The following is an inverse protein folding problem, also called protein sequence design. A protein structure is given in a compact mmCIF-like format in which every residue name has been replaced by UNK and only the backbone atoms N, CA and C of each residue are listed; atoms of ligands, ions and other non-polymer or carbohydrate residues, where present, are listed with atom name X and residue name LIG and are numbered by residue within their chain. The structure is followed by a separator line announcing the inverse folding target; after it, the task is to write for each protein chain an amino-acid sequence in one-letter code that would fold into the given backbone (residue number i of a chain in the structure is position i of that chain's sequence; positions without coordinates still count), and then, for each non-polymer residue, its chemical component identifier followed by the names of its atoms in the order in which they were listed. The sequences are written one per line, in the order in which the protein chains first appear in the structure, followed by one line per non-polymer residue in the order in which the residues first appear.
data_IF_133172938193
#
_entry.id   IF_133172938193
#
_cell.length_a   1.000
_cell.length_b   1.000
_cell.length_c   1.000
_cell.angle_alpha   90.00
_cell.angle_beta   90.00
_cell.angle_gamma   90.00
#
_symmetry.space_group_name_H-M   'P 1'
#
loop_
_entity.id
_entity.type
_entity.pdbx_description
1 polymer ?
#
# COMPACT_ATOMS: atom_id res chain seq x y z
N UNK A 1 29.06 -52.65 10.76
CA UNK A 1 27.86 -51.90 10.72
C UNK A 1 27.65 -50.99 12.05
N UNK A 2 27.77 -50.71 13.47
CA UNK A 2 27.26 -49.56 13.89
C UNK A 2 27.98 -48.31 13.56
N UNK A 3 29.38 -48.19 13.10
CA UNK A 3 29.68 -47.03 12.94
C UNK A 3 29.42 -46.31 11.63
N UNK A 4 28.75 -47.17 11.01
CA UNK A 4 28.37 -46.97 8.98
C UNK A 4 26.77 -46.14 9.55
N UNK A 5 25.77 -46.78 10.32
CA UNK A 5 24.59 -46.61 10.61
C UNK A 5 24.90 -45.16 11.52
N UNK A 6 25.89 -44.66 11.98
CA UNK A 6 25.68 -43.65 12.20
C UNK A 6 26.31 -42.20 11.67
N UNK A 7 26.66 -42.24 10.62
CA UNK A 7 27.07 -41.65 9.76
C UNK A 7 26.24 -41.08 8.97
N UNK A 8 25.56 -42.07 8.29
CA UNK A 8 24.43 -42.16 7.70
C UNK A 8 23.40 -41.28 8.28
N UNK A 9 22.80 -41.64 9.56
CA UNK A 9 21.88 -40.47 10.46
C UNK A 9 22.73 -39.23 10.70
N UNK A 10 23.61 -38.84 11.13
CA UNK A 10 23.95 -37.89 11.46
C UNK A 10 24.20 -36.89 10.19
N UNK A 11 24.55 -37.34 8.89
CA UNK A 11 24.53 -36.75 7.30
C UNK A 11 22.83 -36.22 7.34
N UNK A 12 21.88 -37.62 7.47
CA UNK A 12 20.32 -36.96 7.51
C UNK A 12 19.88 -36.04 8.23
N UNK A 13 20.12 -35.93 9.51
CA UNK A 13 19.93 -35.14 10.98
C UNK A 13 20.57 -33.50 10.64
N UNK A 14 22.05 -33.12 10.08
CA UNK A 14 22.36 -32.27 9.83
C UNK A 14 21.75 -31.66 8.28
N UNK A 15 21.15 -32.15 7.53
CA UNK A 15 20.32 -32.26 6.31
C UNK A 15 19.40 -31.50 6.48
N UNK A 16 18.48 -32.22 7.40
CA UNK A 16 16.62 -32.01 7.87
C UNK A 16 17.14 -30.53 8.98
N UNK A 17 18.19 -30.54 9.70
CA UNK A 17 18.42 -29.08 10.70
C UNK A 17 18.43 -28.22 9.92
N UNK A 18 19.57 -27.98 8.37
CA UNK A 18 20.12 -27.19 8.13
C UNK A 18 18.84 -26.84 7.10
N UNK A 19 17.74 -27.53 6.90
CA UNK A 19 17.05 -26.98 5.67
C UNK A 19 15.88 -26.55 6.43
N UNK A 20 15.26 -26.96 7.92
CA UNK A 20 14.28 -26.12 8.37
C UNK A 20 15.00 -24.99 8.82
N UNK A 21 16.23 -24.83 9.32
CA UNK A 21 16.54 -22.78 10.06
C UNK A 21 16.38 -21.99 8.83
N UNK A 22 17.21 -22.64 7.36
CA UNK A 22 16.76 -21.29 5.51
C UNK A 22 15.50 -21.42 5.48
N UNK A 23 14.71 -22.21 5.62
CA UNK A 23 13.38 -22.48 5.29
C UNK A 23 12.46 -21.71 6.31
N UNK A 24 12.81 -21.73 7.50
CA UNK A 24 12.35 -20.52 8.73
C UNK A 24 12.86 -18.85 8.38
N UNK A 25 14.20 -18.84 7.86
CA UNK A 25 14.57 -17.85 7.48
C UNK A 25 14.01 -16.61 6.48
N UNK A 26 14.08 -17.98 5.49
CA UNK A 26 13.30 -17.12 4.19
C UNK A 26 11.82 -17.03 4.10
N UNK A 27 11.05 -18.00 5.16
CA UNK A 27 9.12 -17.83 5.15
C UNK A 27 9.54 -16.55 6.34
N UNK A 28 9.70 -16.49 6.83
CA UNK A 28 9.75 -14.75 7.66
C UNK A 28 10.11 -13.32 7.05
N UNK A 29 10.85 -13.37 5.92
CA UNK A 29 10.82 -12.15 4.98
C UNK A 29 9.83 -12.33 4.32
N UNK A 30 9.47 -13.32 3.63
CA UNK A 30 8.38 -13.53 2.76
C UNK A 30 6.91 -12.51 3.11
N UNK A 31 6.60 -13.63 4.50
CA UNK A 31 5.12 -12.93 5.19
C UNK A 31 5.34 -11.50 5.67
N UNK A 32 6.56 -10.88 6.38
CA UNK A 32 6.54 -9.42 6.88
C UNK A 32 6.40 -8.64 5.24
N UNK A 33 6.75 -8.80 4.38
CA UNK A 33 6.72 -7.94 3.25
C UNK A 33 5.22 -8.35 2.58
N UNK A 34 4.76 -9.45 2.97
CA UNK A 34 3.26 -9.80 2.45
C UNK A 34 2.14 -9.16 2.82
N UNK A 35 2.50 -9.02 4.70
CA UNK A 35 1.77 -7.86 5.60
C UNK A 35 1.63 -6.72 5.23
N UNK A 36 2.88 -5.74 5.26
CA UNK A 36 2.65 -4.48 4.37
C UNK A 36 1.95 -4.26 3.21
N UNK A 37 2.02 -4.92 2.29
CA UNK A 37 1.05 -4.77 1.21
C UNK A 37 -0.60 -5.19 1.37
N UNK A 38 -0.85 -6.03 1.94
CA UNK A 38 -1.99 -6.61 2.24
C UNK A 38 -2.63 -5.67 3.58
N UNK A 39 -2.11 -5.23 4.61
CA UNK A 39 -2.74 -4.76 5.37
C UNK A 39 -2.18 -3.32 6.01
N UNK A 40 -1.36 -2.57 5.17
CA UNK A 40 -1.10 -0.96 5.41
C UNK A 40 -1.33 -0.32 3.64
N UNK A 41 -0.55 -0.92 2.88
CA UNK A 41 -0.94 -0.09 1.51
C UNK A 41 -2.33 -0.19 0.49
N UNK A 42 -2.48 -1.48 0.74
CA UNK A 42 -3.94 -1.44 0.05
C UNK A 42 -5.15 -0.75 0.94
N UNK A 43 -5.30 -0.71 2.11
CA UNK A 43 -6.04 0.12 2.80
C UNK A 43 -6.14 1.97 2.03
N UNK A 44 -4.95 1.88 2.80
CA UNK A 44 -4.32 3.31 2.03
C UNK A 44 -4.77 3.72 0.53
N UNK A 45 -4.13 2.82 0.03
CA UNK A 45 -5.32 3.56 -1.77
C UNK A 45 -6.66 3.76 -1.82
N UNK A 46 -7.52 2.73 -0.95
CA UNK A 46 -8.59 3.02 -0.74
C UNK A 46 -8.98 4.30 -0.07
N UNK A 47 -8.46 4.70 0.64
CA UNK A 47 -9.07 5.61 1.70
C UNK A 47 -8.08 6.57 1.20
N UNK A 48 -6.98 7.22 0.46
CA UNK A 48 -7.02 8.09 -0.79
C UNK A 48 -7.69 7.95 -1.89
N UNK A 49 -8.09 7.06 -2.45
CA UNK A 49 -9.44 6.69 -3.16
C UNK A 49 -10.74 7.83 -2.70
N UNK A 50 -11.17 7.36 -1.14
CA UNK A 50 -12.22 8.19 -0.86
C UNK A 50 -12.19 9.51 -0.27
N UNK A 51 -10.95 9.93 0.00
CA UNK A 51 -10.48 11.07 -0.05
C UNK A 51 -10.38 12.58 -1.16
N UNK A 52 -10.06 11.65 -2.38
CA UNK A 52 -10.23 12.20 -3.70
C UNK A 52 -11.97 12.79 -3.94
N UNK A 53 -12.81 11.54 -3.71
CA UNK A 53 -14.04 11.57 -4.39
C UNK A 53 -14.66 12.34 -2.99
N UNK A 54 -14.84 12.59 -1.85
CA UNK A 54 -15.14 13.39 -0.84
C UNK A 54 -14.83 14.73 -0.88
N UNK A 55 -13.25 14.98 -1.48
CA UNK A 55 -13.37 16.50 -2.15
C UNK A 55 -13.60 17.24 -3.09
N UNK A 56 -14.10 16.16 -4.52
CA UNK A 56 -14.68 16.24 -5.48
C UNK A 56 -16.22 16.41 -5.74
N UNK A 57 -17.39 15.67 -4.02
CA UNK A 57 -18.46 15.64 -4.31
C UNK A 57 -18.45 17.36 -3.59
N UNK A 58 -17.51 17.99 -2.84
CA UNK A 58 -17.76 19.37 -2.27
C UNK A 58 -17.59 20.46 -3.30
N UNK A 59 -16.98 20.34 -4.75
CA UNK A 59 -16.93 20.82 -5.72
C UNK A 59 -18.48 20.74 -6.21
N UNK A 60 -18.64 19.76 -6.36
CA UNK A 60 -19.89 19.34 -7.29
C UNK A 60 -21.00 19.99 -6.77
N UNK A 61 -21.22 20.08 -5.26
CA UNK A 61 -21.95 20.73 -4.45
C UNK A 61 -22.02 21.90 -4.23
N UNK A 62 -20.70 22.60 -3.95
CA UNK A 62 -20.90 23.75 -4.21
C UNK A 62 -20.96 24.53 -5.61
N UNK A 63 -20.55 23.84 -6.81
CA UNK A 63 -21.33 24.60 -8.08
C UNK A 63 -22.55 24.07 -8.36
N UNK A 64 -23.24 23.09 -8.15
CA UNK A 64 -24.56 22.93 -7.89
C UNK A 64 -25.72 24.07 -6.94
N UNK A 65 -25.33 23.66 -6.22
CA UNK A 65 -25.47 25.39 -5.59
C UNK A 65 -25.78 26.92 -6.06
N UNK A 66 -24.94 26.79 -6.50
CA UNK A 66 -24.46 28.17 -6.76
C UNK A 66 -25.22 28.33 -8.25
N UNK A 67 -25.38 27.65 -9.19
CA UNK A 67 -26.02 27.43 -9.97
C UNK A 67 -27.79 27.71 -9.95
N UNK A 68 -28.59 26.72 -8.95
CA UNK A 68 -29.59 26.23 -8.76
C UNK A 68 -30.22 27.13 -7.85
N UNK A 69 -29.39 27.76 -7.06
CA UNK A 69 -29.97 28.22 -5.51
C UNK A 69 -30.60 27.44 -4.32
N UNK A 70 -30.42 25.91 -4.71
CA UNK A 70 -30.76 24.71 -3.99
C UNK A 70 -30.08 24.28 -2.69
N UNK A 71 -30.88 24.70 -1.55
CA UNK A 71 -29.99 24.10 -0.49
C UNK A 71 -30.08 23.17 -0.25
N UNK A 72 -30.69 22.43 -1.05
CA UNK A 72 -30.38 20.37 -0.72
C UNK A 72 -28.91 20.32 -1.90
N UNK A 73 -28.77 21.00 -2.37
CA UNK A 73 -27.76 20.52 -3.74
C UNK A 73 -26.26 20.92 -2.77
N UNK A 74 -26.49 21.72 -1.33
CA UNK A 74 -24.89 21.36 -0.79
C UNK A 74 -25.28 19.91 0.27
N UNK A 75 -25.80 19.01 0.49
CA UNK A 75 -25.47 17.78 0.61
C UNK A 75 -24.58 17.21 -0.16
N UNK A 76 -23.92 17.06 -0.89
CA UNK A 76 -22.50 16.58 -1.13
C UNK A 76 -21.63 17.64 -0.78
N UNK A 77 -21.55 18.70 -0.51
CA UNK A 77 -20.67 19.39 0.43
C UNK A 77 -20.25 19.36 1.60
N UNK A 78 -21.32 19.40 2.33
CA UNK A 78 -21.70 18.71 3.62
C UNK A 78 -21.39 17.36 4.01
N UNK A 79 -21.30 16.11 3.60
CA UNK A 79 -21.09 14.92 3.28
C UNK A 79 -19.29 14.68 2.76
N UNK A 80 -19.14 15.30 1.84
CA UNK A 80 -17.70 15.43 1.33
C UNK A 80 -16.86 15.90 2.57
N UNK A 81 -17.18 17.04 2.91
CA UNK A 81 -16.41 17.35 4.53
C UNK A 81 -16.34 16.50 5.27
N UNK A 82 -17.46 15.64 6.16
CA UNK A 82 -17.09 14.79 6.99
C UNK A 82 -16.47 13.25 6.58
N UNK A 83 -16.79 12.84 5.16
CA UNK A 83 -15.63 11.85 4.69
C UNK A 83 -14.50 12.33 4.44
N UNK A 84 -13.61 13.78 3.85
CA UNK A 84 -12.42 13.60 3.64
C UNK A 84 -12.30 13.73 5.05
N UNK A 85 -12.48 14.19 6.13
CA UNK A 85 -11.92 14.12 7.46
C UNK A 85 -11.72 12.34 8.33
N UNK A 86 -12.68 11.40 7.81
CA UNK A 86 -12.45 10.61 8.27
C UNK A 86 -11.52 10.28 7.47
N UNK A 87 -11.32 9.76 5.97
CA UNK A 87 -10.45 8.94 5.08
C UNK A 87 -9.03 9.70 5.16
N UNK A 88 -9.09 11.02 6.04
CA UNK A 88 -7.69 11.56 6.00
C UNK A 88 -7.24 10.80 7.22
N UNK A 89 -8.05 10.86 8.49
CA UNK A 89 -7.39 10.02 9.35
C UNK A 89 -7.21 8.71 9.67
N UNK A 90 -7.84 7.76 8.65
CA UNK A 90 -7.42 6.71 8.52
C UNK A 90 -6.44 6.65 7.80
N UNK A 91 -6.43 7.36 6.37
CA UNK A 91 -4.87 7.37 5.72
C UNK A 91 -3.42 7.88 6.61
N UNK A 92 -3.88 8.78 7.62
CA UNK A 92 -2.53 9.02 8.80
C UNK A 92 -2.56 7.64 9.64
N UNK A 93 -3.37 7.04 10.19
CA UNK A 93 -2.91 5.88 11.00
C UNK A 93 -2.19 4.77 10.01
N UNK A 94 -2.82 4.64 8.72
CA UNK A 94 -2.74 3.10 8.23
C UNK A 94 -0.88 3.20 7.73
N UNK A 95 -0.72 4.44 7.51
CA UNK A 95 1.24 5.22 6.82
C UNK A 95 1.95 6.08 7.74
N UNK A 96 1.23 5.60 9.05
CA UNK A 96 2.12 6.72 10.07
C UNK A 96 3.54 6.94 9.84
N UNK A 97 3.93 6.23 9.64
CA UNK A 97 5.70 6.04 9.28
C UNK A 97 6.11 6.34 8.01
N UNK A 98 4.96 6.43 7.12
CA UNK A 98 5.71 6.85 5.89
C UNK A 98 5.57 8.57 6.27
N UNK A 99 6.36 9.30 6.07
CA UNK A 99 6.91 10.50 6.04
C UNK A 99 6.22 11.54 4.93
N UNK A 100 6.93 10.83 3.28
CA UNK A 100 6.50 10.94 2.45
C UNK A 100 4.76 11.54 1.99
N UNK A 101 3.95 10.13 2.63
CA UNK A 101 2.46 10.13 2.92
C UNK A 101 1.54 11.24 3.60
N UNK A 102 2.68 11.14 4.81
CA UNK A 102 1.56 12.61 5.83
C UNK A 102 1.99 13.98 5.05
N UNK A 103 2.98 13.87 4.57
CA UNK A 103 3.60 15.21 3.79
C UNK A 103 2.35 15.60 2.58
N UNK A 104 2.30 14.69 1.67
CA UNK A 104 0.95 14.73 1.14
C UNK A 104 -0.18 14.88 1.22
N UNK A 105 -0.27 13.84 2.13
CA UNK A 105 -2.26 14.02 3.13
C UNK A 105 -1.83 15.87 3.86
N UNK A 106 -1.12 16.03 4.06
CA UNK A 106 -1.12 17.21 4.86
C UNK A 106 -1.27 18.48 3.57
N UNK A 107 -0.55 18.21 2.73
CA UNK A 107 -0.45 19.18 1.90
C UNK A 107 -2.11 19.65 0.61
N UNK A 108 -2.91 17.77 0.74
CA UNK A 108 -4.38 17.84 -0.01
C UNK A 108 -5.10 18.84 1.08
N UNK A 109 -4.80 18.24 2.47
CA UNK A 109 -5.81 18.94 3.92
C UNK A 109 -5.54 20.83 3.77
N UNK A 110 -4.04 21.00 3.66
CA UNK A 110 -4.03 22.62 3.23
C UNK A 110 -5.02 22.98 2.11
N UNK A 111 -4.69 22.69 0.91
CA UNK A 111 -5.28 22.87 -0.49
C UNK A 111 -7.17 22.68 -0.11
N UNK A 112 -7.27 22.21 -0.12
CA UNK A 112 -8.78 22.13 0.17
C UNK A 112 -9.19 23.00 1.23
N UNK A 113 -8.56 23.04 2.47
CA UNK A 113 -8.69 23.99 3.34
C UNK A 113 -8.87 25.84 3.02
N UNK A 114 -7.95 25.65 2.34
CA UNK A 114 -7.54 27.08 1.51
C UNK A 114 -9.00 27.54 0.62
N UNK A 115 -9.10 26.24 -0.62
CA UNK A 115 -10.13 26.35 -1.22
C UNK A 115 -11.54 26.68 -0.72
N UNK A 116 -11.80 25.90 0.55
CA UNK A 116 -13.05 26.17 1.31
C UNK A 116 -13.06 27.88 1.25
N UNK A 117 -11.82 28.18 2.64
CA UNK A 117 -11.97 29.29 3.05
C UNK A 117 -11.95 30.41 2.00
N UNK A 118 -11.32 30.29 0.46
CA UNK A 118 -10.94 31.37 -0.02
C UNK A 118 -12.00 32.01 -1.20
N UNK A 119 -12.85 30.34 -1.59
CA UNK A 119 -13.95 30.48 -2.38
C UNK A 119 -15.39 30.10 -1.80
N UNK A 120 -15.35 28.73 -1.55
CA UNK A 120 -16.66 28.16 -1.47
C UNK A 120 -17.31 28.43 -0.03
N UNK A 121 -16.69 29.07 0.76
CA UNK A 121 -17.66 29.90 1.96
C UNK A 121 -17.96 31.12 1.43
N UNK A 122 -17.18 31.74 1.19
CA UNK A 122 -17.76 33.31 0.48
C UNK A 122 -18.82 32.98 -0.44
N UNK A 123 -18.72 32.19 -1.80
CA UNK A 123 -19.49 31.88 -2.37
C UNK A 123 -20.79 31.29 -2.02
N UNK A 124 -21.37 30.67 -1.33
CA UNK A 124 -21.83 29.89 -0.29
C UNK A 124 -22.86 31.17 0.34
N UNK A 125 -22.09 31.86 1.01
CA UNK A 125 -22.97 32.93 1.61
C UNK A 125 -22.75 34.24 0.78
N UNK A 126 -22.50 34.31 -0.58
CA UNK A 126 -23.10 35.41 -1.65
C UNK A 126 -24.22 34.95 -1.91
N UNK A 127 -24.79 33.71 -2.36
CA UNK A 127 -25.67 33.29 -2.60
C UNK A 127 -27.11 33.63 -1.53
N UNK A 128 -26.45 33.12 -0.63
CA UNK A 128 -27.84 33.38 1.00
C UNK A 128 -27.84 34.69 1.17
N UNK A 129 -27.06 35.50 0.91
CA UNK A 129 -27.22 36.81 0.97
C UNK A 129 -27.76 37.58 -0.25
N UNK A 130 -27.93 36.80 -1.68
CA UNK A 130 -27.92 37.52 -2.39
C UNK A 130 -27.30 38.64 -3.30
N UNK A 131 -26.13 38.25 -2.86
CA UNK A 131 -24.85 39.12 -3.42
C UNK A 131 -24.35 38.84 -4.83
N UNK A 132 -23.15 39.40 -5.31
CA UNK A 132 -22.53 38.51 -6.24
C UNK A 132 -21.78 37.82 -5.64
N UNK A 133 -20.98 36.44 -6.42
CA UNK A 133 -20.34 35.46 -6.08
C UNK A 133 -19.09 35.46 -6.23
N UNK A 134 -18.05 35.22 -5.96
CA UNK A 134 -16.90 35.33 -6.20
C UNK A 134 -16.63 34.65 -7.82
N UNK A 135 -15.63 34.97 -8.53
CA UNK A 135 -15.21 34.53 -9.75
C UNK A 135 -15.25 33.10 -9.95
N UNK A 136 -16.12 32.49 -10.22
CA UNK A 136 -15.79 30.58 -10.76
C UNK A 136 -14.96 30.52 -11.07
N UNK A 137 -14.43 31.33 -11.80
CA UNK A 137 -12.83 30.57 -12.59
C UNK A 137 -11.89 30.47 -11.58
N UNK A 138 -11.79 31.62 -10.37
CA UNK A 138 -11.45 32.18 -9.47
C UNK A 138 -11.28 30.40 -8.47
N UNK A 139 -12.23 30.01 -8.06
CA UNK A 139 -12.68 29.06 -7.91
C UNK A 139 -12.39 27.73 -8.23
N UNK A 140 -12.46 27.45 -9.54
CA UNK A 140 -11.85 26.40 -10.20
C UNK A 140 -10.35 26.57 -10.22
N UNK A 141 -9.70 27.68 -10.42
CA UNK A 141 -8.22 27.44 -10.16
C UNK A 141 -7.65 27.10 -8.84
N UNK A 142 -8.23 27.41 -7.96
CA UNK A 142 -7.69 26.61 -7.05
C UNK A 142 -7.98 25.38 -6.98
N UNK A 143 -8.89 25.43 -7.12
CA UNK A 143 -9.64 23.85 -7.01
C UNK A 143 -8.73 22.46 -7.52
N UNK A 144 -8.23 23.19 -8.75
CA UNK A 144 -7.41 22.25 -9.82
C UNK A 144 -5.74 22.24 -8.64
N UNK A 145 -5.49 23.25 -8.06
CA UNK A 145 -4.37 23.19 -7.09
C UNK A 145 -4.66 21.24 -6.13
N UNK A 146 -6.11 21.43 -5.89
CA UNK A 146 -6.92 20.64 -4.74
C UNK A 146 -6.57 19.25 -5.38
N UNK A 147 -6.34 19.22 -7.08
CA UNK A 147 -6.61 17.90 -8.16
C UNK A 147 -5.31 17.78 -7.97
N UNK A 148 -4.10 18.70 -8.16
CA UNK A 148 -2.81 18.24 -8.50
C UNK A 148 -2.32 17.69 -7.19
N UNK A 149 -2.26 18.24 -5.62
CA UNK A 149 -2.51 17.49 -4.49
C UNK A 149 -2.61 16.15 -5.03
N UNK A 150 -3.74 15.86 -4.75
CA UNK A 150 -4.30 14.88 -4.78
C UNK A 150 -3.85 13.48 -6.00
N UNK A 151 -3.51 14.21 -6.96
CA UNK A 151 -2.57 13.23 -8.12
C UNK A 151 -1.40 13.32 -7.66
N UNK A 152 -0.74 13.69 -6.77
CA UNK A 152 0.69 13.40 -6.64
C UNK A 152 0.70 12.77 -5.64
N UNK A 153 -0.40 12.56 -4.51
CA UNK A 153 -0.63 11.38 -3.23
C UNK A 153 -0.70 10.62 -3.75
N UNK A 154 -1.40 9.95 -5.16
CA UNK A 154 -1.54 9.13 -5.48
C UNK A 154 -0.95 8.50 -6.32
N UNK A 155 0.00 9.27 -7.18
CA UNK A 155 1.38 8.46 -8.03
C UNK A 155 2.18 8.32 -6.94
N UNK A 156 2.32 8.58 -5.37
CA UNK A 156 3.36 7.91 -4.35
C UNK A 156 2.38 6.70 -4.00
N UNK A 157 1.77 6.68 -3.45
CA UNK A 157 0.88 5.37 -3.22
C UNK A 157 1.10 4.22 -3.92
N UNK A 158 0.80 4.54 -5.83
CA UNK A 158 1.11 3.65 -6.58
C UNK A 158 2.86 3.23 -6.55
N UNK A 159 3.67 4.34 -6.27
CA UNK A 159 5.00 4.06 -6.27
C UNK A 159 5.24 2.66 -5.49
N UNK A 160 4.60 3.15 -3.78
CA UNK A 160 4.61 2.26 -3.07
C UNK A 160 4.57 1.13 -2.90
N UNK A 161 3.31 0.62 -3.91
CA UNK A 161 2.68 -0.50 -3.78
C UNK A 161 3.31 -1.24 -5.32
N UNK A 162 4.09 -0.17 -6.28
CA UNK A 162 4.84 -1.20 -7.13
C UNK A 162 6.61 -1.66 -6.52
N UNK A 163 7.13 -0.97 -5.29
CA UNK A 163 8.22 -1.22 -5.18
C UNK A 163 8.12 -2.28 -4.00
N UNK A 164 6.50 -2.06 -2.94
CA UNK A 164 6.15 -3.51 -2.24
C UNK A 164 6.39 -4.60 -3.29
N UNK A 165 5.32 -4.58 -4.57
CA UNK A 165 5.37 -5.57 -5.61
C UNK A 165 6.71 -6.04 -5.99
N UNK A 166 7.66 -5.51 -6.51
CA UNK A 166 8.71 -6.09 -6.91
C UNK A 166 9.87 -6.64 -6.15
N UNK A 167 9.20 -6.15 -4.39
CA UNK A 167 10.33 -6.72 -3.61
C UNK A 167 9.39 -8.15 -3.26
N UNK A 168 8.37 -8.55 -3.19
CA UNK A 168 7.92 -9.49 -3.14
C UNK A 168 8.42 -10.75 -4.31
N UNK A 169 7.99 -10.13 -5.79
CA UNK A 169 8.86 -11.01 -6.79
C UNK A 169 10.07 -11.36 -6.76
N UNK A 170 11.03 -10.18 -6.39
CA UNK A 170 12.22 -11.13 -6.02
C UNK A 170 12.65 -12.19 -4.78
N UNK A 171 11.83 -11.72 -3.51
CA UNK A 171 11.48 -12.60 -2.46
C UNK A 171 11.70 -14.32 -3.05
N UNK A 172 10.31 -14.75 -3.96
CA UNK A 172 9.64 -15.63 -4.59
C UNK A 172 10.72 -16.19 -4.87
N UNK A 173 11.45 -15.69 -6.24
CA UNK A 173 12.29 -16.36 -6.74
C UNK A 173 13.68 -16.71 -6.09
N UNK A 174 14.10 -15.64 -5.29
CA UNK A 174 15.17 -16.19 -4.08
C UNK A 174 14.67 -17.68 -3.01
N UNK A 175 13.32 -17.62 -2.77
CA UNK A 175 13.02 -19.07 -2.10
C UNK A 175 12.95 -19.92 -2.93
N UNK A 176 12.74 -20.10 -4.44
CA UNK A 176 12.30 -21.28 -5.27
C UNK A 176 13.63 -21.79 -5.85
N UNK A 177 14.74 -21.01 -6.07
CA UNK A 177 15.99 -21.14 -6.10
C UNK A 177 16.98 -21.88 -4.89
N UNK A 178 16.14 -21.04 -3.93
CA UNK A 178 16.41 -22.38 -2.36
C UNK A 178 16.50 -23.73 -2.03
N UNK A 179 14.76 -23.57 -2.42
CA UNK A 179 14.01 -24.88 -2.21
C UNK A 179 15.01 -25.92 -3.49
N UNK A 180 15.01 -25.20 -5.13
CA UNK A 180 16.02 -26.34 -5.47
C UNK A 180 16.82 -26.55 -5.59
N UNK A 181 17.96 -25.46 -4.97
CA UNK A 181 19.18 -25.83 -4.33
C UNK A 181 19.16 -27.05 -2.98
N UNK A 182 18.61 -26.70 -2.24
CA UNK A 182 17.83 -28.17 -1.11
C UNK A 182 17.64 -29.29 -2.20
N UNK A 183 16.60 -29.64 -2.74
CA UNK A 183 15.94 -30.75 -3.99
C UNK A 183 17.68 -31.14 -4.74
N UNK A 184 18.36 -30.45 -5.26
CA UNK A 184 19.57 -30.84 -5.82
C UNK A 184 20.48 -31.21 -4.91
N UNK A 185 20.81 -30.85 -3.48
CA UNK A 185 21.61 -31.37 -2.47
C UNK A 185 20.84 -32.55 -1.49
N UNK A 186 20.01 -32.66 -1.42
CA UNK A 186 19.25 -34.12 -1.54
C UNK A 186 19.61 -35.18 -2.96
N UNK A 187 19.08 -34.77 -3.75
CA UNK A 187 19.80 -36.10 -4.79
C UNK A 187 21.09 -35.94 -4.79
N UNK A 188 21.80 -35.40 -5.13
CA UNK A 188 23.47 -35.67 -4.73
C UNK A 188 23.39 -36.40 -3.66
N UNK A 189 23.70 -36.48 -2.51
CA UNK A 189 23.89 -37.00 -1.06
C UNK A 189 22.78 -38.18 -1.51
N UNK A 190 22.08 -38.84 -2.12
CA UNK A 190 21.35 -39.66 -2.35
C UNK A 190 22.35 -40.45 -3.41
N UNK A 191 22.32 -39.76 -4.42
CA UNK A 191 23.55 -41.07 -5.35
C UNK A 191 24.95 -41.12 -4.74
N UNK A 192 25.52 -40.19 -3.68
CA UNK A 192 26.65 -40.18 -3.15
C UNK A 192 26.46 -41.75 -2.27
N UNK A 193 25.48 -41.54 -1.08
CA UNK A 193 24.97 -42.81 -0.46
C UNK A 193 24.85 -44.06 -1.30
N UNK A 194 24.42 -43.87 -2.54
CA UNK A 194 23.67 -45.30 -3.22
C UNK A 194 25.18 -46.09 -4.01
N UNK A 195 26.38 -45.10 -4.24
CA UNK A 195 27.66 -45.40 -5.11
C UNK A 195 28.46 -45.93 -3.60
N UNK A 196 28.36 -45.46 -2.37
CA UNK A 196 28.98 -45.64 -1.60
C UNK A 196 28.57 -46.98 -0.69
N UNK A 197 27.59 -47.50 -0.45
CA UNK A 197 26.76 -49.04 -0.83
C UNK A 197 27.48 -49.52 -1.56
N UNK A 198 26.99 -48.97 -2.44
CA UNK A 198 27.76 -50.51 -4.00
C UNK A 198 29.04 -50.76 -3.77
N UNK A 199 29.84 -49.83 -3.68
CA UNK A 199 31.76 -49.86 -3.15
C UNK A 199 31.85 -50.80 -2.19
N UNK A 200 31.19 -50.56 -0.88
CA UNK A 200 31.05 -51.03 0.18
C UNK A 200 30.64 -52.40 0.45
N UNK A 201 29.51 -53.06 -0.66
CA UNK A 201 29.24 -54.35 -0.34
C UNK A 201 29.95 -55.02 -1.41
N UNK A 202 30.20 -54.64 -2.53
CA UNK A 202 30.83 -55.25 -3.37
C UNK A 202 32.59 -55.69 -3.13
N UNK A 203 32.98 -55.42 -1.37
CA UNK A 203 34.26 -55.37 -1.40
C UNK A 203 34.14 -56.48 0.25
#
# INVERSE_FOLDING_TARGET
MRAWLITVLVVLALTVVGTGALGAALLSRTTTAGNRLVDEILPAQRDALRLETAVLDQETGVRGYLLAHEPALLEPYERGRADETEAARRLATVLADDEGVREDLAAVQRAARTWREEFAAPAITSVENGTTPPSAQAGKDRFDEVRRRVAAQQARLDRLQDDARSTFGAARTQRDRVLLAIVVAFLLAGVALAVLLDVGVLR
#
